data_IF_917405471396
#
_entry.id   IF_917405471396
#
_cell.length_a   1.000
_cell.length_b   1.000
_cell.length_c   1.000
_cell.angle_alpha   90.00
_cell.angle_beta   90.00
_cell.angle_gamma   90.00
#
_symmetry.space_group_name_H-M   'P 1'
#
loop_
_entity.id
_entity.type
_entity.pdbx_description
1 polymer ?
#
# COMPACT_ATOMS: atom_id res chain seq x y z
N UNK A 1 -4.17 13.61 -25.20
CA UNK A 1 -2.99 14.66 -24.62
C UNK A 1 -1.77 14.14 -23.36
N UNK A 2 -0.67 14.98 -23.43
CA UNK A 2 0.49 14.87 -22.79
C UNK A 2 0.37 14.94 -21.79
N UNK A 3 0.79 14.10 -20.51
CA UNK A 3 1.01 13.96 -19.25
C UNK A 3 1.83 14.98 -18.49
N UNK A 4 1.68 16.04 -18.10
CA UNK A 4 3.16 16.36 -17.69
C UNK A 4 3.27 16.11 -16.70
N UNK A 5 2.05 15.37 -15.81
CA UNK A 5 3.02 14.59 -14.12
C UNK A 5 4.43 13.78 -14.73
N UNK A 6 4.14 13.16 -16.32
CA UNK A 6 5.78 12.14 -16.16
C UNK A 6 7.01 12.94 -16.86
N UNK A 7 7.21 14.00 -16.90
CA UNK A 7 7.69 14.68 -17.29
C UNK A 7 9.41 14.65 -16.46
N UNK A 8 9.06 15.06 -14.91
CA UNK A 8 9.97 14.77 -14.12
C UNK A 8 10.84 13.43 -13.67
N UNK A 9 10.23 12.61 -14.85
CA UNK A 9 10.60 11.11 -14.82
C UNK A 9 10.87 10.76 -16.15
N UNK A 10 11.10 11.81 -17.12
CA UNK A 10 11.87 11.60 -18.60
C UNK A 10 12.68 10.98 -18.75
N UNK A 11 14.15 11.41 -17.89
CA UNK A 11 15.57 10.59 -17.87
C UNK A 11 15.38 9.07 -17.35
N UNK A 12 14.24 8.78 -16.71
CA UNK A 12 14.36 7.50 -16.26
C UNK A 12 13.60 6.34 -17.05
N UNK A 13 12.41 7.01 -17.34
CA UNK A 13 11.70 6.43 -18.63
C UNK A 13 12.71 6.26 -19.77
N UNK A 14 13.53 7.35 -20.30
CA UNK A 14 14.41 6.99 -21.30
C UNK A 14 15.46 6.26 -21.32
N UNK A 15 15.88 5.52 -20.07
CA UNK A 15 16.88 4.52 -20.13
C UNK A 15 16.40 3.12 -20.25
N UNK A 16 14.70 3.02 -20.66
CA UNK A 16 14.37 1.68 -20.52
C UNK A 16 15.51 0.90 -21.49
N UNK A 17 15.76 0.32 -22.23
CA UNK A 17 16.45 0.13 -23.61
C UNK A 17 15.51 -1.70 -24.27
N UNK A 18 14.22 -2.24 -23.55
CA UNK A 18 13.03 -3.17 -23.59
C UNK A 18 14.15 -4.47 -23.52
N UNK A 19 15.40 -4.72 -23.07
CA UNK A 19 16.38 -5.83 -23.40
C UNK A 19 15.40 -7.53 -22.66
N UNK A 20 14.22 -7.06 -21.44
CA UNK A 20 13.30 -8.07 -21.46
C UNK A 20 13.95 -8.49 -19.87
N UNK A 21 15.07 -8.26 -19.16
CA UNK A 21 15.29 -8.98 -17.82
C UNK A 21 14.26 -8.62 -16.43
N UNK A 22 13.55 -7.34 -16.76
CA UNK A 22 12.04 -7.25 -15.93
C UNK A 22 11.17 -8.13 -16.24
N UNK A 23 11.34 -9.31 -16.96
CA UNK A 23 10.16 -10.51 -16.97
C UNK A 23 10.71 -11.99 -15.76
N UNK A 24 11.85 -11.65 -15.57
CA UNK A 24 12.22 -12.74 -14.21
C UNK A 24 12.19 -11.97 -12.84
N UNK A 25 11.69 -10.79 -13.19
CA UNK A 25 11.61 -10.21 -11.09
C UNK A 25 9.83 -9.72 -11.30
N UNK A 26 9.02 -10.19 -12.64
CA UNK A 26 7.56 -9.42 -12.35
C UNK A 26 6.95 -10.70 -12.48
N UNK A 27 5.96 -10.98 -10.74
CA UNK A 27 5.02 -12.14 -10.78
C UNK A 27 3.95 -12.03 -11.59
N UNK A 28 3.52 -10.85 -11.78
CA UNK A 28 2.35 -10.71 -12.85
C UNK A 28 2.30 -11.31 -13.81
N UNK A 29 3.41 -10.80 -14.66
CA UNK A 29 4.11 -11.69 -15.85
C UNK A 29 3.64 -12.87 -16.14
N UNK A 30 4.43 -13.50 -14.99
CA UNK A 30 4.48 -14.82 -14.71
C UNK A 30 3.51 -15.72 -14.41
N UNK A 31 2.25 -15.11 -14.24
CA UNK A 31 1.23 -15.69 -14.52
C UNK A 31 0.02 -15.51 -15.33
N UNK A 32 0.08 -14.09 -15.85
CA UNK A 32 -0.47 -13.26 -17.27
C UNK A 32 -0.27 -13.85 -18.39
N UNK A 33 1.66 -13.95 -18.57
CA UNK A 33 2.12 -13.44 -19.89
C UNK A 33 2.26 -12.64 -20.91
N UNK A 34 1.69 -11.38 -20.19
CA UNK A 34 0.48 -10.31 -20.75
C UNK A 34 2.08 -9.13 -20.84
N UNK A 35 2.62 -8.56 -21.69
CA UNK A 35 3.66 -8.02 -22.16
C UNK A 35 3.28 -6.16 -21.71
N UNK A 36 2.12 -5.84 -21.62
CA UNK A 36 1.97 -4.52 -20.67
C UNK A 36 1.92 -4.60 -18.96
N UNK A 37 2.29 -5.67 -18.68
CA UNK A 37 2.47 -6.11 -17.29
C UNK A 37 3.78 -5.56 -16.74
N UNK A 38 5.01 -5.88 -17.50
CA UNK A 38 6.65 -5.92 -17.61
C UNK A 38 6.75 -4.92 -17.36
N UNK A 39 8.18 -3.88 -16.91
CA UNK A 39 8.55 -2.90 -16.48
C UNK A 39 8.79 -1.89 -17.97
N UNK A 40 9.17 -2.76 -19.08
CA UNK A 40 9.57 -2.05 -20.49
C UNK A 40 8.19 -1.75 -21.10
N UNK A 41 7.22 -3.08 -21.11
CA UNK A 41 5.85 -2.48 -21.49
C UNK A 41 5.10 -1.21 -20.49
N UNK A 42 5.56 -1.26 -19.59
CA UNK A 42 4.63 0.35 -18.73
C UNK A 42 5.62 1.35 -18.83
N UNK A 43 6.95 1.44 -19.24
CA UNK A 43 7.58 2.17 -19.82
C UNK A 43 7.57 2.94 -21.62
N UNK A 44 6.96 1.81 -22.11
CA UNK A 44 6.61 1.78 -23.53
C UNK A 44 5.06 3.07 -23.44
N UNK A 45 4.21 2.17 -22.38
CA UNK A 45 3.28 3.31 -22.39
C UNK A 45 3.09 4.95 -21.88
N UNK A 46 4.33 4.59 -20.36
CA UNK A 46 4.64 5.95 -20.23
C UNK A 46 4.95 6.92 -20.81
N UNK A 47 5.73 6.72 -21.82
CA UNK A 47 6.58 7.10 -23.42
C UNK A 47 5.58 7.83 -24.12
N UNK A 48 4.67 6.81 -24.28
CA UNK A 48 3.54 7.04 -25.32
C UNK A 48 2.27 8.13 -24.79
N UNK A 49 2.06 7.88 -23.43
CA UNK A 49 1.48 8.99 -22.26
C UNK A 49 2.60 10.69 -22.74
N UNK A 50 3.34 10.57 -22.19
CA UNK A 50 4.62 11.62 -22.34
C UNK A 50 4.55 13.16 -23.45
N UNK A 51 4.52 11.65 -24.49
CA UNK A 51 4.72 12.05 -25.77
C UNK A 51 3.43 12.81 -26.06
N UNK A 52 1.96 12.77 -25.31
CA UNK A 52 1.07 12.77 -26.19
C UNK A 52 0.32 11.55 -27.51
N UNK A 53 1.10 10.48 -27.93
CA UNK A 53 0.88 9.30 -28.92
C UNK A 53 -0.11 8.70 -28.14
N UNK A 54 -0.27 8.78 -26.89
CA UNK A 54 -1.22 7.77 -26.46
C UNK A 54 -2.24 8.67 -25.13
N UNK A 55 -3.37 8.55 -25.33
CA UNK A 55 -4.93 8.76 -24.37
C UNK A 55 -4.43 8.10 -23.32
N UNK A 56 -5.17 8.47 -22.11
CA UNK A 56 -4.40 7.88 -20.51
C UNK A 56 -6.82 7.85 -20.39
N UNK A 57 -6.51 7.00 -21.37
CA UNK A 57 -7.71 6.31 -21.16
C UNK A 57 -8.26 5.16 -19.93
N UNK A 58 -9.33 4.34 -19.74
CA UNK A 58 -9.76 3.71 -18.77
C UNK A 58 -9.27 2.59 -19.69
N UNK A 59 -8.88 2.18 -20.56
CA UNK A 59 -8.06 0.64 -21.28
C UNK A 59 -6.81 0.52 -20.72
N UNK A 60 -6.11 1.99 -21.10
CA UNK A 60 -4.38 2.15 -20.54
C UNK A 60 -4.95 2.16 -19.19
N UNK A 61 -5.42 2.44 -18.31
CA UNK A 61 -5.15 2.29 -16.95
C UNK A 61 -5.07 0.93 -16.51
N UNK A 62 -6.24 -0.04 -17.04
CA UNK A 62 -6.40 -1.38 -16.68
C UNK A 62 -5.44 -2.22 -17.08
N UNK A 63 -4.17 -2.17 -17.90
CA UNK A 63 -3.26 -2.46 -18.30
C UNK A 63 -1.76 -1.85 -17.16
N UNK A 64 -2.23 -0.94 -16.04
CA UNK A 64 -1.24 -0.47 -15.39
C UNK A 64 -1.97 -0.71 -13.55
N UNK A 65 -2.99 -1.10 -13.80
CA UNK A 65 -4.00 -1.73 -12.45
C UNK A 65 -3.52 -3.05 -12.24
N UNK A 66 -3.03 -3.77 -12.77
CA UNK A 66 -1.92 -5.35 -12.27
C UNK A 66 -1.11 -4.81 -11.38
N UNK A 67 -0.16 -3.73 -11.41
CA UNK A 67 0.87 -4.17 -10.99
C UNK A 67 1.01 -3.62 -9.10
N UNK A 68 1.47 -4.73 -8.80
CA UNK A 68 1.69 -4.54 -7.30
C UNK A 68 2.43 -3.81 -6.25
N UNK A 69 3.45 -2.97 -7.04
CA UNK A 69 4.42 -1.95 -6.88
C UNK A 69 4.88 -2.58 -6.17
N UNK A 70 5.57 -4.02 -6.38
CA UNK A 70 6.37 -4.85 -5.22
C UNK A 70 8.16 -4.35 -5.86
N UNK A 71 8.20 -4.07 -6.93
CA UNK A 71 9.50 -3.65 -7.26
C UNK A 71 10.32 -4.68 -7.91
N UNK A 72 9.77 -6.17 -7.97
CA UNK A 72 10.50 -6.97 -8.11
C UNK A 72 11.09 -7.11 -9.78
N UNK A 73 10.57 -6.64 -10.63
CA UNK A 73 11.43 -6.11 -11.71
C UNK A 73 12.76 -4.82 -11.55
N UNK A 74 12.43 -4.12 -10.88
CA UNK A 74 13.48 -2.72 -10.58
C UNK A 74 14.67 -3.59 -10.07
N UNK A 75 14.25 -4.61 -9.50
CA UNK A 75 16.08 -5.69 -9.06
C UNK A 75 16.47 -6.28 -9.77
N UNK A 76 15.45 -6.46 -10.55
CA UNK A 76 16.64 -7.40 -11.82
C UNK A 76 16.63 -6.68 -13.27
N UNK A 77 16.80 -5.28 -13.37
CA UNK A 77 16.90 -4.37 -14.21
C UNK A 77 18.25 -3.86 -13.94
N UNK A 78 19.35 -3.90 -15.06
CA UNK A 78 20.21 -3.59 -14.90
C UNK A 78 20.33 -1.92 -14.84
N UNK A 79 19.31 -1.06 -15.25
CA UNK A 79 19.60 0.52 -15.25
C UNK A 79 18.36 0.38 -14.12
N UNK A 80 17.88 -0.26 -13.23
CA UNK A 80 17.29 -0.45 -11.92
C UNK A 80 16.05 0.75 -11.93
N UNK A 81 15.50 0.30 -13.32
CA UNK A 81 14.12 1.53 -13.68
C UNK A 81 13.11 1.57 -12.53
N UNK A 82 13.11 2.35 -11.57
CA UNK A 82 11.98 2.85 -10.50
C UNK A 82 10.20 2.97 -11.45
N UNK A 83 10.37 1.57 -11.97
CA UNK A 83 8.96 1.80 -12.14
C UNK A 83 7.35 1.79 -11.07
N UNK A 84 7.68 1.42 -9.96
CA UNK A 84 6.80 1.65 -9.15
C UNK A 84 6.42 3.48 -9.13
N UNK A 85 7.32 3.92 -9.35
CA UNK A 85 7.20 5.57 -9.30
C UNK A 85 6.57 6.13 -10.52
N UNK A 86 7.14 5.30 -11.88
CA UNK A 86 6.31 5.85 -13.57
C UNK A 86 4.76 4.92 -13.07
N UNK A 87 4.71 4.27 -12.73
CA UNK A 87 3.38 3.70 -12.62
C UNK A 87 2.04 4.07 -11.25
N UNK A 88 2.77 4.44 -10.01
CA UNK A 88 2.35 5.44 -9.40
C UNK A 88 2.37 6.79 -10.04
N UNK A 89 2.63 7.62 -10.21
CA UNK A 89 2.57 8.91 -11.47
C UNK A 89 1.52 8.66 -12.22
N UNK A 90 1.11 7.81 -12.76
CA UNK A 90 0.58 7.66 -14.14
C UNK A 90 -1.20 7.57 -13.17
N UNK A 91 -0.88 6.55 -12.08
CA UNK A 91 -2.59 6.22 -11.46
C UNK A 91 -3.02 7.46 -10.76
N UNK A 92 -1.66 8.52 -10.26
CA UNK A 92 -2.49 9.91 -9.62
C UNK A 92 -2.60 10.93 -10.75
N UNK A 93 -1.99 10.64 -12.16
CA UNK A 93 -2.45 11.62 -13.41
C UNK A 93 -3.91 11.12 -13.51
N UNK A 94 -4.56 9.56 -13.95
CA UNK A 94 -5.76 9.42 -13.31
C UNK A 94 -6.62 9.70 -12.68
N UNK A 95 -6.57 9.82 -11.82
CA UNK A 95 -7.08 9.87 -10.38
C UNK A 95 -7.83 11.52 -10.36
N UNK A 96 -6.37 12.37 -10.86
CA UNK A 96 -7.15 13.83 -10.76
C UNK A 96 -7.18 14.58 -12.05
N UNK A 97 -7.62 13.71 -13.06
CA UNK A 97 -8.27 13.70 -14.18
C UNK A 97 -9.75 13.00 -13.95
N UNK A 98 -10.08 11.53 -13.86
CA UNK A 98 -11.27 11.39 -13.96
C UNK A 98 -12.06 11.12 -12.55
N UNK A 99 -11.55 11.52 -11.37
CA UNK A 99 -11.93 11.17 -10.56
C UNK A 99 -11.84 9.82 -9.23
N UNK A 100 -11.69 9.41 -8.38
CA UNK A 100 -12.01 8.48 -7.78
C UNK A 100 -12.94 7.95 -6.89
N UNK A 101 -13.24 6.98 -6.57
CA UNK A 101 -14.31 6.24 -6.25
C UNK A 101 -14.75 7.38 -4.54
N UNK A 102 -15.58 7.54 -4.32
CA UNK A 102 -15.93 8.48 -2.73
C UNK A 102 -15.95 7.13 -1.56
N UNK A 103 -16.33 6.00 -1.95
CA UNK A 103 -15.66 4.86 -0.90
C UNK A 103 -14.12 5.19 -0.80
N UNK A 104 -13.63 5.32 -1.47
CA UNK A 104 -11.75 4.97 -1.68
C UNK A 104 -11.96 6.29 -0.81
N UNK A 105 -11.64 7.33 -0.81
CA UNK A 105 -11.55 8.88 -0.93
C UNK A 105 -11.67 9.07 0.74
N UNK A 106 -13.20 8.51 1.37
CA UNK A 106 -13.31 8.25 3.02
C UNK A 106 -12.50 7.29 3.37
N UNK A 107 -12.41 6.15 2.91
CA UNK A 107 -11.56 5.46 3.45
C UNK A 107 -9.76 5.59 3.92
N UNK A 108 -9.74 6.34 3.10
CA UNK A 108 -8.30 7.23 3.00
C UNK A 108 -7.96 8.47 3.56
N UNK A 109 -9.16 9.27 3.41
CA UNK A 109 -8.56 10.34 3.92
C UNK A 109 -9.16 10.62 5.64
N UNK A 110 -10.22 9.72 6.02
CA UNK A 110 -10.83 9.76 7.35
C UNK A 110 -11.20 8.60 7.85
N UNK A 111 -10.91 7.25 8.10
CA UNK A 111 -10.68 5.83 8.40
C UNK A 111 -8.38 6.10 8.51
N UNK A 112 -8.21 5.78 7.17
CA UNK A 112 -6.70 5.45 7.34
C UNK A 112 -5.93 6.54 7.67
N UNK A 113 -6.64 7.87 8.07
CA UNK A 113 -5.76 8.94 8.29
C UNK A 113 -6.05 9.33 10.03
N UNK A 114 -6.40 8.19 10.70
CA UNK A 114 -7.19 8.94 12.07
C UNK A 114 -7.15 7.00 13.01
N UNK A 115 -6.08 6.80 13.81
CA UNK A 115 -5.49 5.92 14.30
C UNK A 115 -7.42 5.18 14.92
N UNK A 116 -7.67 5.81 15.92
CA UNK A 116 -9.09 5.26 16.35
C UNK A 116 -9.94 4.66 15.26
N UNK A 117 -10.18 5.47 14.58
CA UNK A 117 -11.00 5.03 14.04
C UNK A 117 -10.61 3.85 12.83
N UNK A 118 -9.37 3.57 12.19
CA UNK A 118 -8.56 2.41 12.46
C UNK A 118 -9.01 1.55 12.94
N UNK A 119 -8.25 1.47 14.39
CA UNK A 119 -8.89 0.29 15.39
C UNK A 119 -9.96 0.03 15.58
N UNK A 120 -11.29 1.17 15.51
CA UNK A 120 -12.99 0.98 15.24
C UNK A 120 -13.08 -0.07 14.47
N UNK A 121 -12.44 0.50 13.09
CA UNK A 121 -13.21 0.19 11.56
C UNK A 121 -12.50 -1.62 11.80
N UNK A 122 -11.67 -1.95 12.32
CA UNK A 122 -10.74 -2.94 11.94
C UNK A 122 -11.20 -3.98 12.95
N UNK A 123 -11.72 -3.45 14.05
CA UNK A 123 -12.96 -4.43 14.83
C UNK A 123 -13.85 -4.78 14.64
N UNK A 124 -14.74 -3.80 13.91
CA UNK A 124 -15.70 -4.14 13.57
C UNK A 124 -15.76 -5.19 12.16
N UNK A 125 -14.70 -4.95 11.47
CA UNK A 125 -14.46 -5.88 10.11
C UNK A 125 -13.88 -7.03 10.75
N UNK A 126 -13.25 -7.01 11.66
CA UNK A 126 -12.93 -8.62 12.15
C UNK A 126 -14.24 -9.23 13.33
N UNK A 127 -15.23 -8.68 13.77
CA UNK A 127 -16.37 -9.22 14.06
C UNK A 127 -17.36 -9.06 13.14
N UNK A 128 -17.30 -9.00 12.21
CA UNK A 128 -17.91 -8.89 10.75
C UNK A 128 -17.59 -10.76 10.22
N UNK A 129 -16.03 -10.82 10.39
CA UNK A 129 -15.55 -11.66 9.56
C UNK A 129 -15.74 -13.09 10.36
N UNK A 130 -15.80 -12.68 11.57
CA UNK A 130 -15.57 -13.80 12.45
C UNK A 130 -17.29 -14.46 12.82
N UNK A 131 -18.56 -13.47 12.90
CA UNK A 131 -19.42 -14.04 12.73
C UNK A 131 -20.15 -14.41 11.08
N UNK A 132 -19.73 -14.42 10.02
CA UNK A 132 -19.68 -14.84 9.17
C UNK A 132 -20.76 -13.56 8.20
N UNK A 133 -20.27 -12.58 8.68
CA UNK A 133 -21.55 -11.52 8.08
C UNK A 133 -20.71 -11.04 6.62
N UNK A 134 -19.13 -11.14 6.65
CA UNK A 134 -18.54 -10.70 6.06
C UNK A 134 -18.51 -11.89 4.13
N UNK A 135 -18.47 -13.40 4.81
CA UNK A 135 -19.15 -14.29 3.82
C UNK A 135 -20.12 -13.79 3.40
N UNK A 136 -21.35 -13.88 4.13
CA UNK A 136 -22.92 -13.17 4.15
C UNK A 136 -22.56 -12.55 2.97
N UNK A 137 -22.27 -11.34 3.06
CA UNK A 137 -21.89 -9.90 1.90
C UNK A 137 -21.53 -10.44 0.84
N UNK A 138 -20.25 -11.07 0.99
CA UNK A 138 -20.02 -11.19 -0.43
C UNK A 138 -20.63 -12.75 -1.65
N UNK A 139 -21.64 -14.02 -0.45
CA UNK A 139 -22.25 -14.28 -1.44
C UNK A 139 -23.76 -13.71 -1.71
N UNK A 140 -24.07 -12.73 -1.33
CA UNK A 140 -25.60 -11.67 -1.54
C UNK A 140 -25.42 -11.08 -2.57
N UNK A 141 -23.38 -10.76 -2.91
CA UNK A 141 -22.97 -9.98 -3.67
C UNK A 141 -23.28 -8.12 -3.20
N UNK A 142 -23.60 -7.98 -2.44
CA UNK A 142 -23.46 -6.36 -0.99
C UNK A 142 -22.32 -5.93 -1.44
N UNK A 143 -20.97 -6.41 -1.17
CA UNK A 143 -19.37 -6.32 -1.48
C UNK A 143 -19.13 -5.69 -2.81
N UNK A 144 -19.77 -6.84 -3.90
CA UNK A 144 -19.56 -6.29 -5.18
C UNK A 144 -20.44 -4.94 -5.67
N UNK A 145 -21.41 -4.65 -5.25
CA UNK A 145 -21.83 -3.35 -5.28
C UNK A 145 -21.62 -2.21 -4.88
N UNK A 146 -20.51 -1.87 -3.74
CA UNK A 146 -19.47 -1.33 -3.59
C UNK A 146 -18.45 -1.05 -4.48
N UNK A 147 -17.55 -2.65 -4.60
CA UNK A 147 -16.16 -2.65 -5.28
C UNK A 147 -16.32 -3.80 -5.34
N UNK A 148 -16.03 -4.32 -7.57
CA UNK A 148 -15.93 -5.81 -7.70
C UNK A 148 -14.91 -6.37 -6.93
N UNK A 149 -13.59 -5.60 -6.18
CA UNK A 149 -12.10 -5.96 -5.31
C UNK A 149 -12.58 -6.21 -4.22
N UNK A 150 -13.95 -5.61 -3.39
CA UNK A 150 -14.02 -5.81 -2.04
C UNK A 150 -14.21 -7.86 -1.72
N UNK A 151 -14.71 -8.26 -2.72
CA UNK A 151 -15.17 -9.68 -2.75
C UNK A 151 -14.02 -10.27 -2.67
N UNK A 152 -13.08 -9.65 -3.40
CA UNK A 152 -11.43 -10.74 -3.96
C UNK A 152 -10.78 -10.70 -2.61
N UNK A 153 -11.08 -9.18 -1.99
CA UNK A 153 -10.22 -8.88 -1.44
C UNK A 153 -10.49 -9.82 0.33
N UNK A 154 -12.11 -10.26 0.41
CA UNK A 154 -12.49 -10.74 1.41
C UNK A 154 -12.14 -12.54 1.34
N UNK A 155 -12.31 -12.88 0.13
CA UNK A 155 -11.21 -14.20 0.01
C UNK A 155 -9.81 -14.27 0.08
N UNK A 156 -9.22 -13.50 -0.48
CA UNK A 156 -7.97 -13.51 -0.03
C UNK A 156 -7.21 -13.52 0.76
N UNK A 157 -7.72 -12.41 1.84
CA UNK A 157 -7.33 -12.37 3.32
C UNK A 157 -6.87 -13.08 4.17
N UNK A 158 -6.23 -13.05 4.66
CA UNK A 158 -5.58 -14.54 5.81
C UNK A 158 -6.77 -14.17 6.71
N UNK A 159 -7.36 -15.74 7.79
CA UNK A 159 -7.68 -15.85 8.24
C UNK A 159 -7.27 -14.93 9.80
N UNK A 160 -8.25 -13.93 10.12
CA UNK A 160 -7.52 -13.29 11.35
C UNK A 160 -7.86 -13.53 12.63
N UNK A 161 -7.62 -14.82 12.97
CA UNK A 161 -8.35 -15.62 14.47
C UNK A 161 -7.67 -15.26 15.85
N UNK A 162 -6.26 -14.88 15.60
CA UNK A 162 -5.68 -13.69 16.78
C UNK A 162 -6.29 -12.40 17.37
N UNK A 163 -5.90 -12.82 18.58
CA UNK A 163 -6.03 -11.21 19.19
C UNK A 163 -5.64 -9.64 18.53
N UNK A 164 -6.32 -8.74 17.77
CA UNK A 164 -5.58 -7.70 17.15
C UNK A 164 -4.49 -6.63 18.09
N UNK A 165 -3.12 -6.19 18.16
CA UNK A 165 -2.90 -5.49 18.66
C UNK A 165 -3.08 -4.47 18.62
N UNK A 166 -3.54 -3.69 20.32
CA UNK A 166 -4.46 -2.33 19.57
C UNK A 166 -3.56 -1.37 20.59
N UNK A 167 -4.01 -0.04 20.47
CA UNK A 167 -3.17 0.89 21.12
C UNK A 167 -3.26 0.80 22.73
N UNK A 168 -4.07 -0.15 23.27
CA UNK A 168 -4.29 -0.15 24.88
C UNK A 168 -2.89 -1.04 25.46
N UNK A 169 -2.72 -1.58 24.18
CA UNK A 169 -1.71 -2.88 24.76
C UNK A 169 0.03 -2.12 24.67
N UNK A 170 0.13 -0.96 24.28
CA UNK A 170 1.64 -0.31 24.17
C UNK A 170 2.00 0.00 25.32
N UNK A 171 1.37 -0.47 26.34
CA UNK A 171 2.05 -0.53 27.81
C UNK A 171 2.97 -1.78 28.24
N UNK A 172 2.18 -2.93 26.91
CA UNK A 172 2.64 -4.24 27.73
C UNK A 172 4.24 -4.32 26.67
N UNK A 173 4.74 -3.60 26.34
CA UNK A 173 6.38 -3.81 25.87
C UNK A 173 7.34 -4.20 27.07
N UNK A 174 7.96 -5.59 26.45
CA UNK A 174 9.05 -6.31 27.52
C UNK A 174 10.03 -5.31 27.71
N UNK A 175 10.44 -4.34 28.95
CA UNK A 175 11.96 -4.15 29.24
C UNK A 175 12.94 -4.73 28.99
N UNK A 176 13.57 -4.56 28.54
CA UNK A 176 15.71 -4.68 28.43
C UNK A 176 16.14 -4.96 29.84
N UNK A 177 16.81 -6.13 30.18
CA UNK A 177 17.60 -6.22 31.57
C UNK A 177 18.80 -5.12 31.65
N UNK A 178 18.86 -4.86 30.16
CA UNK A 178 20.11 -3.53 30.24
C UNK A 178 19.58 -2.79 28.78
N UNK A 179 19.81 -1.23 29.62
CA UNK A 179 19.12 -0.37 28.19
C UNK A 179 20.30 -0.49 27.59
N UNK A 180 20.13 -0.57 26.36
CA UNK A 180 21.96 -0.09 25.27
C UNK A 180 21.17 1.13 24.23
N UNK A 181 19.81 0.89 24.04
CA UNK A 181 19.05 1.55 22.86
C UNK A 181 17.65 2.28 22.92
N UNK A 182 17.41 2.89 22.53
CA UNK A 182 15.75 3.28 22.66
C UNK A 182 15.66 3.81 21.04
N UNK A 183 14.19 2.77 20.93
CA UNK A 183 13.32 2.56 19.48
C UNK A 183 11.73 3.25 19.90
N UNK A 184 11.78 3.69 18.86
CA UNK A 184 10.62 4.43 18.61
C UNK A 184 9.93 3.26 17.38
N UNK A 185 9.13 2.12 18.10
CA UNK A 185 8.43 1.24 17.14
C UNK A 185 6.85 1.60 16.07
N UNK A 186 6.95 1.78 14.93
CA UNK A 186 5.88 2.63 14.47
C UNK A 186 5.58 1.30 13.64
N UNK A 187 4.11 0.91 14.47
CA UNK A 187 3.52 -0.35 14.09
C UNK A 187 2.69 -0.25 13.10
N UNK A 188 2.25 -1.01 12.02
CA UNK A 188 1.82 -1.17 10.53
C UNK A 188 0.49 -1.68 11.24
N UNK A 189 -0.44 -0.90 10.77
CA UNK A 189 -1.85 -1.45 11.07
C UNK A 189 -2.31 -2.68 10.39
N UNK A 190 -1.44 -2.69 9.60
CA UNK A 190 -1.77 -4.57 8.27
C UNK A 190 -1.09 -5.48 9.56
N UNK A 191 -0.03 -4.88 10.11
CA UNK A 191 0.45 -6.35 10.96
C UNK A 191 -0.66 -6.41 12.33
N UNK A 192 -0.91 -4.84 13.42
CA UNK A 192 -1.80 -4.96 14.18
C UNK A 192 -2.86 -6.16 14.14
N UNK A 193 -4.08 -5.76 12.88
CA UNK A 193 -5.09 -6.91 12.69
C UNK A 193 -4.27 -8.21 11.85
N UNK A 194 -3.91 -8.00 11.00
CA UNK A 194 -3.46 -9.76 10.05
C UNK A 194 -2.60 -10.38 10.69
N UNK A 195 -1.21 -9.73 11.87
CA UNK A 195 -0.17 -10.65 11.94
C UNK A 195 -0.04 -9.83 13.09
N UNK A 196 -0.68 -10.14 14.31
CA UNK A 196 -0.29 -9.61 15.33
C UNK A 196 0.91 -10.31 16.28
N UNK A 197 0.99 -11.73 15.96
CA UNK A 197 2.22 -11.76 16.73
C UNK A 197 3.95 -11.89 16.01
N UNK A 198 3.31 -11.13 14.89
CA UNK A 198 4.90 -10.76 14.63
C UNK A 198 5.18 -9.18 15.20
N UNK A 199 4.05 -8.46 15.75
CA UNK A 199 4.03 -7.53 16.62
C UNK A 199 5.11 -7.72 18.00
N UNK A 200 4.38 -8.64 18.61
CA UNK A 200 4.81 -9.16 19.87
C UNK A 200 6.22 -9.75 19.66
N UNK A 201 6.64 -10.53 18.45
CA UNK A 201 7.96 -11.31 18.32
C UNK A 201 8.98 -9.84 18.31
N UNK A 202 8.58 -8.97 17.26
CA UNK A 202 9.35 -7.79 17.26
C UNK A 202 9.69 -7.04 18.67
N UNK A 203 8.78 -6.81 19.30
CA UNK A 203 9.05 -5.87 20.68
C UNK A 203 9.88 -7.31 21.62
N UNK A 204 9.58 -8.80 21.80
CA UNK A 204 10.58 -9.59 22.24
C UNK A 204 12.00 -9.50 21.87
N UNK A 205 12.27 -9.66 20.76
CA UNK A 205 13.56 -9.56 20.38
C UNK A 205 14.20 -7.86 20.29
N UNK A 206 13.43 -6.90 19.99
CA UNK A 206 13.90 -6.07 20.31
C UNK A 206 14.46 -6.03 22.31
N UNK A 207 13.63 -6.44 22.89
CA UNK A 207 13.84 -5.89 24.58
C UNK A 207 15.34 -7.05 24.57
N UNK A 208 15.37 -8.37 23.98
CA UNK A 208 16.48 -9.27 24.24
C UNK A 208 17.65 -8.75 24.14
N UNK A 209 17.16 -7.52 22.76
CA UNK A 209 18.99 -6.55 22.73
C UNK A 209 18.73 -5.45 23.10
N UNK A 210 18.67 -5.68 24.21
CA UNK A 210 18.60 -3.98 25.33
C UNK A 210 18.19 -2.89 24.79
N UNK A 211 17.26 -3.23 23.49
CA UNK A 211 15.81 -1.98 23.07
C UNK A 211 15.52 -1.61 24.17
N UNK A 212 15.14 -0.46 24.84
CA UNK A 212 14.30 -0.09 25.71
C UNK A 212 12.81 0.20 24.32
N UNK A 213 12.04 0.20 23.91
CA UNK A 213 10.81 0.25 23.00
C UNK A 213 9.85 1.08 22.89
N UNK A 214 9.41 1.88 22.63
CA UNK A 214 8.22 3.02 22.53
C UNK A 214 7.17 3.02 21.44
N UNK A 215 6.40 2.53 21.88
CA UNK A 215 5.68 1.89 20.56
C UNK A 215 4.68 3.37 20.53
N UNK A 216 4.88 3.76 18.70
CA UNK A 216 4.55 5.56 18.40
C UNK A 216 3.34 5.47 18.54
N UNK A 217 2.45 6.65 19.00
CA UNK A 217 1.14 6.93 18.18
C UNK A 217 1.09 7.16 17.06
N UNK A 218 0.78 6.14 15.75
CA UNK A 218 1.32 6.20 14.78
C UNK A 218 -0.28 6.15 13.97
N UNK A 219 -1.06 6.49 13.16
CA UNK A 219 -2.00 6.38 12.47
C UNK A 219 -1.45 5.50 11.18
N UNK A 220 -2.38 5.07 10.03
CA UNK A 220 -1.60 3.95 9.10
C UNK A 220 -0.50 4.86 8.15
N UNK A 221 0.38 3.76 7.60
CA UNK A 221 1.78 4.41 6.94
C UNK A 221 1.38 5.09 5.37
N UNK A 222 0.09 5.06 5.06
CA UNK A 222 -0.42 5.99 4.22
C UNK A 222 -0.38 4.69 2.74
N UNK A 223 0.22 3.68 2.68
CA UNK A 223 0.41 2.52 1.72
C UNK A 223 -0.92 2.27 0.89
N UNK A 224 -2.10 2.47 1.12
CA UNK A 224 -2.89 1.98 0.46
C UNK A 224 -3.64 3.36 -0.80
N UNK A 225 -3.40 4.12 -0.03
CA UNK A 225 -3.54 5.60 -0.51
C UNK A 225 -2.35 5.97 -1.93
N UNK A 226 -0.80 5.58 -1.68
CA UNK A 226 0.13 5.88 -2.44
C UNK A 226 -0.27 4.60 -3.30
N UNK A 227 -0.63 3.34 -2.98
CA UNK A 227 -0.70 2.18 -4.27
C UNK A 227 -2.02 2.03 -5.31
N UNK A 228 -2.86 3.42 -4.61
CA UNK A 228 -3.70 3.84 -5.82
C UNK A 228 -3.82 5.09 -6.53
N UNK A 229 -2.84 5.99 -5.86
CA UNK A 229 -2.65 7.19 -6.91
C UNK A 229 -2.87 8.31 -5.99
N UNK A 230 -3.62 8.34 -5.11
CA UNK A 230 -4.25 9.28 -3.96
C UNK A 230 -2.86 10.03 -3.24
N UNK A 231 -2.32 10.43 -4.27
CA UNK A 231 -0.60 10.98 -3.07
C UNK A 231 -1.20 11.70 -2.24
N UNK A 232 -1.88 12.56 -2.64
CA UNK A 232 -2.40 14.00 -1.91
C UNK A 232 -2.65 13.31 -0.48
N UNK A 233 -3.87 11.95 -0.44
CA UNK A 233 -3.98 11.80 1.12
C UNK A 233 -3.17 10.63 1.60
N UNK A 234 -1.94 10.55 0.73
CA UNK A 234 -0.63 9.33 1.17
C UNK A 234 0.12 10.74 1.84
N UNK A 235 0.32 11.99 1.35
CA UNK A 235 1.28 13.33 1.80
C UNK A 235 0.27 13.61 3.20
N UNK A 236 -0.42 13.81 2.99
CA UNK A 236 -1.14 13.86 4.94
C UNK A 236 -1.73 13.17 5.26
N UNK A 237 -1.30 11.93 5.48
CA UNK A 237 -1.31 10.75 6.07
C UNK A 237 0.06 10.37 6.66
N UNK A 238 1.18 10.85 6.01
CA UNK A 238 2.69 11.21 6.09
C UNK A 238 2.71 12.43 7.13
N UNK A 239 2.22 13.52 7.16
CA UNK A 239 2.33 14.69 7.84
C UNK A 239 1.56 14.34 9.64
N UNK A 240 0.75 14.18 9.23
CA UNK A 240 0.00 13.30 10.26
C UNK A 240 0.73 12.73 11.19
N UNK A 241 1.20 11.87 10.57
CA UNK A 241 2.28 10.95 11.59
C UNK A 241 3.71 11.56 11.66
N UNK A 242 4.87 12.29 11.13
CA UNK A 242 5.37 13.22 11.36
C UNK A 242 5.06 14.29 12.75
N UNK A 243 4.10 14.86 12.56
CA UNK A 243 3.76 15.89 13.87
C UNK A 243 3.10 14.71 14.97
N UNK A 244 2.40 13.54 15.28
CA UNK A 244 2.44 12.90 16.30
C UNK A 244 4.10 12.69 16.89
N UNK A 245 4.92 12.12 15.50
CA UNK A 245 6.27 11.56 16.35
C UNK A 245 6.96 12.93 16.54
N UNK A 246 6.84 13.83 16.07
CA UNK A 246 7.57 15.35 16.65
C UNK A 246 7.13 15.68 17.82
N UNK A 247 6.38 15.61 18.14
CA UNK A 247 5.17 16.04 19.77
C UNK A 247 5.12 14.98 20.65
N UNK A 248 5.95 13.80 20.17
CA UNK A 248 6.40 12.53 20.97
C UNK A 248 7.59 12.43 21.18
N UNK A 249 8.48 13.38 20.62
CA UNK A 249 10.27 13.55 21.29
C UNK A 249 10.26 13.98 21.91
#
# INVERSE_FOLDING_TARGET
MAIAELLPLHELIAKCNRCGFCQAGCPVFRVTGEEHSLSRGRMAIARGLMLGSLDLTREVMRALEDCLLCRGCTAHCFPALKTDEVVTTIRHAYITRHGQPVWQRILFRTILSDSKKIELSGRMALWAKRHGLATMAEKTGLLGLVDKRLAVANRVAPPMDAKPFLRGERTQVPAPAQVKYRVGYFVSCGLSFQFPEVVEATLRVLARNGCTVTVLDNTCCGRPAYSYGDLDAARDIARKNVNRLASAM
#
